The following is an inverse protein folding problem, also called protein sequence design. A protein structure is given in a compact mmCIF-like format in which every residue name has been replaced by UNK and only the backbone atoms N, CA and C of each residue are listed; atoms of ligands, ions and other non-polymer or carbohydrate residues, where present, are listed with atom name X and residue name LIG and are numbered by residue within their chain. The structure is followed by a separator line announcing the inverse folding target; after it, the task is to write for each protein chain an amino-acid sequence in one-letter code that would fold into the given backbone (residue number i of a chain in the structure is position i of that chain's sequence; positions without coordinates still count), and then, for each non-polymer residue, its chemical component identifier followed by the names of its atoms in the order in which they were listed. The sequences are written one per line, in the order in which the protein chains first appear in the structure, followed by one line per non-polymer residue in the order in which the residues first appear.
data_IF_962886571194
#
_entry.id   IF_962886571194
#
_cell.length_a   1.000
_cell.length_b   1.000
_cell.length_c   1.000
_cell.angle_alpha   90.00
_cell.angle_beta   90.00
_cell.angle_gamma   90.00
#
_symmetry.space_group_name_H-M   'P 1'
#
loop_
_entity.id
_entity.type
_entity.pdbx_description
1 polymer ?
#
# COMPACT_ATOMS: atom_id res chain seq x y z
N UNK A 1 19.43 -87.69 -31.98
CA UNK A 1 18.38 -86.81 -31.43
C UNK A 1 18.62 -85.51 -31.48
N UNK A 2 18.27 -84.43 -32.36
CA UNK A 2 18.25 -82.75 -32.46
C UNK A 2 17.06 -82.23 -32.96
N UNK A 3 16.03 -81.57 -32.01
CA UNK A 3 15.53 -81.10 -32.22
C UNK A 3 15.53 -79.42 -32.47
N UNK A 4 15.20 -79.24 -34.11
CA UNK A 4 15.83 -77.93 -34.37
C UNK A 4 14.32 -76.86 -33.98
N UNK A 5 14.46 -76.01 -33.02
CA UNK A 5 13.24 -75.22 -32.88
C UNK A 5 13.75 -73.92 -33.82
N UNK A 6 12.65 -73.95 -34.81
CA UNK A 6 12.45 -72.94 -35.03
C UNK A 6 11.61 -71.85 -34.86
N UNK A 7 12.49 -70.40 -34.30
CA UNK A 7 12.31 -69.45 -33.93
C UNK A 7 11.57 -68.68 -35.02
N UNK A 8 10.12 -68.33 -34.62
CA UNK A 8 9.02 -67.90 -35.79
C UNK A 8 10.27 -66.41 -36.01
N UNK A 9 10.64 -66.23 -37.05
CA UNK A 9 10.79 -64.44 -37.51
C UNK A 9 10.17 -63.99 -37.99
N UNK A 10 9.48 -62.64 -37.21
CA UNK A 10 8.24 -62.35 -37.53
C UNK A 10 8.48 -61.53 -38.85
N UNK A 11 7.38 -61.91 -39.61
CA UNK A 11 7.83 -61.11 -41.28
C UNK A 11 8.35 -59.37 -41.23
N UNK A 12 9.08 -59.26 -42.16
CA UNK A 12 9.56 -57.64 -42.58
C UNK A 12 8.12 -56.78 -42.61
N UNK A 13 6.85 -57.04 -43.03
CA UNK A 13 5.77 -56.21 -43.17
C UNK A 13 4.89 -56.59 -41.24
N UNK A 14 5.46 -57.30 -40.42
CA UNK A 14 4.87 -57.57 -39.48
C UNK A 14 6.07 -56.30 -38.24
N UNK A 15 6.99 -56.26 -38.49
CA UNK A 15 7.89 -55.12 -37.88
C UNK A 15 7.62 -54.01 -38.24
N UNK A 16 7.47 -53.63 -39.46
CA UNK A 16 6.99 -52.21 -40.42
C UNK A 16 5.80 -52.11 -39.52
N UNK A 17 4.88 -52.39 -39.67
CA UNK A 17 3.45 -52.13 -39.56
C UNK A 17 3.06 -52.22 -37.31
N UNK A 18 4.09 -52.54 -36.37
CA UNK A 18 4.41 -52.43 -35.26
C UNK A 18 5.31 -51.28 -34.94
N UNK A 19 6.31 -51.25 -35.62
CA UNK A 19 7.20 -49.49 -35.86
C UNK A 19 6.45 -48.34 -36.05
N UNK A 20 5.50 -48.42 -37.12
CA UNK A 20 4.42 -47.47 -37.70
C UNK A 20 3.55 -46.98 -36.32
N UNK A 21 2.92 -48.32 -35.72
CA UNK A 21 1.96 -48.25 -34.70
C UNK A 21 2.88 -47.20 -33.42
N UNK A 22 4.28 -47.71 -33.22
CA UNK A 22 4.91 -47.46 -31.94
C UNK A 22 5.21 -45.69 -31.98
N UNK A 23 5.71 -45.53 -33.83
CA UNK A 23 5.14 -44.13 -34.13
C UNK A 23 4.62 -42.70 -34.23
N UNK A 24 3.21 -43.81 -34.37
CA UNK A 24 2.01 -42.70 -34.38
C UNK A 24 1.24 -42.95 -32.47
N UNK A 25 1.55 -44.07 -32.15
CA UNK A 25 2.07 -44.00 -30.47
C UNK A 25 2.52 -42.82 -29.53
N UNK A 26 4.03 -42.82 -29.86
CA UNK A 26 4.57 -41.86 -29.57
C UNK A 26 4.40 -40.30 -30.10
N UNK A 27 3.97 -39.17 -31.35
CA UNK A 27 3.27 -38.81 -31.56
C UNK A 27 2.35 -38.12 -30.61
N UNK A 28 1.31 -39.57 -30.67
CA UNK A 28 -0.02 -39.06 -29.36
C UNK A 28 0.53 -38.41 -27.70
N UNK A 29 1.61 -39.40 -27.22
CA UNK A 29 2.25 -38.77 -26.19
C UNK A 29 2.71 -37.65 -26.69
N UNK A 30 3.69 -37.48 -27.14
CA UNK A 30 4.53 -35.69 -27.47
C UNK A 30 3.38 -34.89 -27.31
N UNK A 31 2.00 -35.34 -28.16
CA UNK A 31 0.68 -34.05 -28.08
C UNK A 31 0.38 -33.88 -27.17
N UNK A 32 0.12 -35.28 -26.00
CA UNK A 32 -0.22 -34.78 -24.64
C UNK A 32 0.43 -34.49 -23.97
N UNK A 33 1.99 -34.84 -23.92
CA UNK A 33 3.43 -33.55 -23.04
C UNK A 33 2.69 -32.36 -23.44
N UNK A 34 2.90 -31.76 -24.77
CA UNK A 34 2.76 -30.61 -25.07
C UNK A 34 1.59 -29.85 -24.43
N UNK A 35 -0.01 -30.33 -24.96
CA UNK A 35 -1.00 -30.07 -24.04
C UNK A 35 -1.02 -29.79 -22.93
N UNK A 36 0.27 -30.54 -22.00
CA UNK A 36 -0.08 -30.89 -20.67
C UNK A 36 1.28 -29.89 -20.60
N UNK A 37 2.24 -29.40 -21.16
CA UNK A 37 3.09 -28.37 -20.34
C UNK A 37 2.19 -26.86 -20.73
N UNK A 38 1.74 -26.65 -21.73
CA UNK A 38 0.64 -25.28 -22.32
C UNK A 38 0.01 -25.03 -21.58
N UNK A 39 -0.94 -26.54 -20.47
CA UNK A 39 -1.80 -26.20 -19.36
C UNK A 39 -1.24 -25.41 -18.35
N UNK A 40 -0.30 -26.60 -18.29
CA UNK A 40 1.04 -25.92 -16.85
C UNK A 40 1.47 -24.11 -16.70
N UNK A 41 1.79 -23.89 -18.15
CA UNK A 41 2.02 -22.61 -18.35
C UNK A 41 1.16 -21.68 -18.31
N UNK A 42 -0.26 -21.97 -18.67
CA UNK A 42 -1.16 -20.95 -18.66
C UNK A 42 -1.65 -20.58 -17.39
N UNK A 43 -1.82 -21.83 -16.20
CA UNK A 43 -1.99 -21.67 -14.98
C UNK A 43 -1.02 -21.25 -14.00
N UNK A 44 0.36 -20.95 -14.70
CA UNK A 44 1.55 -20.38 -13.80
C UNK A 44 0.91 -18.91 -14.06
N UNK A 45 0.85 -18.67 -15.14
CA UNK A 45 0.75 -17.06 -15.45
C UNK A 45 -0.46 -16.71 -14.67
N UNK A 46 -1.65 -17.04 -14.61
CA UNK A 46 -2.78 -17.20 -13.66
C UNK A 46 -2.76 -17.08 -12.73
N UNK A 47 -1.67 -17.72 -11.76
CA UNK A 47 -1.47 -17.61 -10.59
C UNK A 47 -0.36 -16.15 -10.50
N UNK A 48 1.18 -16.06 -11.27
CA UNK A 48 1.58 -15.18 -10.97
C UNK A 48 0.62 -13.79 -10.78
N UNK A 49 -0.55 -13.55 -12.22
CA UNK A 49 -1.23 -12.13 -12.05
C UNK A 49 -2.08 -12.13 -11.04
N UNK A 50 -2.99 -13.42 -10.61
CA UNK A 50 -3.54 -13.68 -8.77
C UNK A 50 -2.59 -13.22 -7.65
N UNK A 51 -1.34 -13.27 -7.86
CA UNK A 51 -0.12 -12.92 -6.81
C UNK A 51 -0.40 -11.68 -6.98
N UNK A 52 -0.25 -10.70 -7.55
CA UNK A 52 0.16 -9.60 -8.24
C UNK A 52 -0.65 -8.66 -7.97
N UNK A 53 -2.25 -9.10 -8.48
CA UNK A 53 -3.19 -8.38 -7.65
C UNK A 53 -3.71 -8.67 -6.48
N UNK A 54 -2.98 -9.40 -5.72
CA UNK A 54 -2.93 -9.26 -4.15
C UNK A 54 -2.33 -8.58 -3.58
N UNK A 55 -1.21 -8.51 -4.39
CA UNK A 55 0.12 -7.35 -3.22
C UNK A 55 -0.11 -6.06 -3.52
N UNK A 56 -0.76 -5.68 -5.22
CA UNK A 56 -1.33 -4.32 -5.79
C UNK A 56 -2.63 -4.09 -4.38
N UNK A 57 -2.94 -4.49 -3.88
CA UNK A 57 -4.68 -4.49 -3.25
C UNK A 57 -3.74 -4.49 -1.54
N UNK A 58 -3.14 -4.96 -1.31
CA UNK A 58 -2.08 -4.99 0.14
C UNK A 58 -1.24 -3.81 0.44
N UNK A 59 -0.60 -3.51 -0.94
CA UNK A 59 0.31 -2.24 -0.84
C UNK A 59 -0.59 -0.69 -1.20
N UNK A 60 -1.43 -0.76 -1.75
CA UNK A 60 -3.14 0.12 -1.72
C UNK A 60 -3.63 -0.07 -0.54
N UNK A 61 -3.60 -0.52 0.56
CA UNK A 61 -4.10 -0.99 2.05
C UNK A 61 -3.13 -0.26 2.66
N UNK A 62 -2.14 -0.58 2.76
CA UNK A 62 -0.72 -0.10 3.78
C UNK A 62 -0.45 1.05 3.36
N UNK A 63 -0.89 2.11 2.04
CA UNK A 63 -1.10 3.72 1.58
C UNK A 63 -2.10 4.05 2.40
N UNK A 64 -2.97 3.90 2.40
CA UNK A 64 -4.12 4.06 2.88
C UNK A 64 -3.82 4.38 4.52
N UNK A 65 -3.32 3.56 5.37
CA UNK A 65 -2.74 3.95 6.43
C UNK A 65 -1.38 4.67 6.88
N UNK A 66 -0.58 4.99 5.54
CA UNK A 66 0.27 5.63 5.40
C UNK A 66 0.13 7.02 5.92
N UNK A 67 -0.79 6.95 4.85
CA UNK A 67 -1.58 8.52 4.61
C UNK A 67 -2.63 9.09 5.67
N UNK A 68 -3.40 8.48 6.73
CA UNK A 68 -4.16 8.41 7.55
C UNK A 68 -3.21 9.20 8.86
N UNK A 69 -1.57 8.22 9.49
CA UNK A 69 -0.89 8.33 10.10
C UNK A 69 -0.26 9.72 9.28
N UNK A 70 -0.11 10.34 8.41
CA UNK A 70 1.01 11.44 7.90
C UNK A 70 2.27 11.04 7.75
N UNK A 71 2.50 9.98 7.15
CA UNK A 71 3.96 9.56 7.63
C UNK A 71 4.74 10.07 6.10
N UNK A 72 5.81 10.47 6.38
CA UNK A 72 6.88 11.50 5.28
C UNK A 72 7.06 10.45 4.52
N UNK A 73 7.68 11.82 3.63
CA UNK A 73 7.75 10.85 1.92
C UNK A 73 9.33 9.95 2.07
N UNK A 74 10.14 10.39 3.19
CA UNK A 74 11.54 9.23 3.35
C UNK A 74 11.08 8.08 4.23
N UNK A 75 10.21 8.12 5.07
CA UNK A 75 10.00 6.98 5.61
C UNK A 75 8.98 5.81 4.43
N UNK A 76 8.12 6.49 3.85
CA UNK A 76 7.85 5.74 2.59
C UNK A 76 8.54 5.13 1.51
N UNK A 77 9.45 5.92 1.47
CA UNK A 77 10.40 5.57 0.48
C UNK A 77 11.30 3.99 1.33
N UNK A 78 11.67 4.50 2.48
CA UNK A 78 12.49 3.12 2.68
C UNK A 78 11.50 1.68 3.04
N UNK A 79 10.37 2.09 3.26
CA UNK A 79 9.56 1.20 2.96
C UNK A 79 9.00 0.39 1.87
N UNK A 80 9.16 0.99 0.94
CA UNK A 80 9.03 0.34 -0.85
C UNK A 80 10.47 -0.26 -1.02
N UNK A 81 11.69 0.36 -0.42
CA UNK A 81 12.78 -0.54 -0.97
C UNK A 81 12.89 -1.39 0.23
N UNK A 82 12.08 -1.63 1.11
CA UNK A 82 12.72 -3.20 2.00
C UNK A 82 11.11 -3.87 0.93
N UNK A 83 10.52 -3.60 0.44
CA UNK A 83 9.57 -4.59 -0.19
C UNK A 83 9.65 -4.96 -1.31
N UNK A 84 10.03 -4.00 -2.11
CA UNK A 84 10.33 -4.15 -3.56
C UNK A 84 11.39 -5.31 -3.91
N UNK A 85 11.91 -5.56 -2.79
CA UNK A 85 13.54 -6.26 -2.95
C UNK A 85 13.16 -7.91 -2.99
N UNK A 86 11.93 -8.34 -3.06
CA UNK A 86 11.57 -9.39 -2.54
C UNK A 86 10.89 -10.03 -3.85
N UNK A 87 11.00 -11.44 -4.29
CA UNK A 87 10.20 -12.26 -4.65
C UNK A 87 8.62 -12.30 -3.98
N UNK A 88 7.37 -12.71 -4.62
CA UNK A 88 6.13 -12.55 -4.27
C UNK A 88 5.87 -13.62 -3.75
N UNK A 89 6.04 -14.06 -2.32
CA UNK A 89 6.11 -14.91 -1.22
C UNK A 89 5.01 -14.97 -0.60
N UNK A 90 5.24 -15.66 0.14
CA UNK A 90 4.40 -15.41 1.47
C UNK A 90 4.73 -15.09 2.82
N UNK A 91 6.28 -14.60 2.67
CA UNK A 91 7.45 -13.71 3.73
C UNK A 91 7.00 -12.73 3.47
N UNK A 92 6.93 -12.01 2.38
CA UNK A 92 6.12 -10.89 2.25
C UNK A 92 5.20 -10.49 2.26
N UNK A 93 4.21 -11.26 2.30
CA UNK A 93 2.94 -10.97 2.50
C UNK A 93 2.78 -10.93 3.63
N UNK A 94 3.62 -11.56 4.77
CA UNK A 94 3.10 -11.14 6.22
C UNK A 94 3.97 -10.20 7.17
N UNK A 95 5.20 -9.58 5.92
CA UNK A 95 5.64 -8.81 6.30
C UNK A 95 4.54 -7.31 6.16
N UNK A 96 4.03 -7.06 4.80
CA UNK A 96 3.12 -6.05 4.69
C UNK A 96 1.93 -6.01 5.87
N UNK A 97 1.28 -7.48 6.26
CA UNK A 97 0.19 -7.68 7.06
C UNK A 97 0.31 -7.20 8.41
N UNK A 98 1.71 -7.28 8.61
CA UNK A 98 2.48 -7.22 10.03
C UNK A 98 3.06 -5.43 9.98
N UNK A 99 3.14 -4.90 8.88
CA UNK A 99 3.42 -3.39 9.05
C UNK A 99 2.04 -2.73 9.17
N UNK A 100 0.79 -3.54 8.13
CA UNK A 100 -0.42 -2.72 8.13
C UNK A 100 -1.25 -2.80 9.52
N UNK A 101 -1.19 -3.95 10.14
CA UNK A 101 -1.33 -4.43 11.64
C UNK A 101 -0.98 -2.84 12.52
N UNK A 102 0.47 -2.83 12.39
CA UNK A 102 1.42 -1.85 13.17
C UNK A 102 0.70 -0.23 13.19
N UNK A 103 0.51 0.00 12.13
CA UNK A 103 0.29 1.53 11.34
C UNK A 103 -1.55 2.00 11.64
N UNK A 104 -2.28 0.53 11.44
CA UNK A 104 -3.53 0.40 12.27
C UNK A 104 -3.67 1.03 13.76
N UNK A 105 -2.36 0.16 14.52
CA UNK A 105 -2.97 0.19 15.92
C UNK A 105 -2.13 1.22 16.27
N UNK A 106 -1.49 2.75 15.56
CA UNK A 106 -0.52 3.40 15.69
C UNK A 106 -1.51 4.85 15.89
N UNK A 107 -2.67 4.22 14.52
CA UNK A 107 -3.54 5.03 14.32
C UNK A 107 -4.44 5.44 15.01
N UNK A 108 -5.26 4.13 15.78
CA UNK A 108 -6.21 3.98 16.32
C UNK A 108 -5.59 4.33 18.26
N UNK A 109 -4.49 4.04 18.48
CA UNK A 109 -3.98 4.50 19.63
C UNK A 109 -3.99 5.90 20.12
N UNK A 110 -3.82 6.84 18.96
CA UNK A 110 -3.80 8.29 18.33
C UNK A 110 -4.51 8.38 17.88
N UNK A 111 -5.98 7.97 17.90
CA UNK A 111 -6.69 8.78 17.39
C UNK A 111 -7.03 10.55 17.88
N UNK A 112 -7.36 10.16 18.73
CA UNK A 112 -7.73 12.08 19.72
C UNK A 112 -6.38 12.93 18.81
N UNK A 113 -5.38 12.62 18.55
CA UNK A 113 -4.41 13.55 17.96
C UNK A 113 -4.52 14.00 17.05
N UNK A 114 -4.63 12.85 15.73
CA UNK A 114 -5.37 13.27 14.72
C UNK A 114 -6.64 13.89 14.29
N UNK A 115 -7.69 13.51 14.95
CA UNK A 115 -8.61 14.40 15.27
C UNK A 115 -8.82 15.38 15.31
N UNK A 116 -7.84 15.86 16.60
CA UNK A 116 -7.44 17.17 16.48
C UNK A 116 -6.70 18.29 15.81
N UNK A 117 -5.46 16.88 14.87
CA UNK A 117 -4.96 17.62 13.94
C UNK A 117 -6.13 17.92 12.31
N UNK A 118 -6.80 17.46 12.20
CA UNK A 118 -7.91 17.57 11.19
C UNK A 118 -8.82 18.67 11.67
N UNK A 119 -9.24 18.93 12.65
CA UNK A 119 -9.91 19.21 13.10
C UNK A 119 -9.22 21.19 13.40
N UNK A 120 -7.87 21.37 13.38
CA UNK A 120 -6.77 22.35 13.41
C UNK A 120 -6.66 22.87 11.79
N UNK A 121 -6.38 21.57 11.04
CA UNK A 121 -6.10 21.78 9.38
C UNK A 121 -7.84 22.27 8.89
N UNK A 122 -8.80 22.26 9.26
CA UNK A 122 -10.21 22.52 8.63
C UNK A 122 -10.36 23.95 9.11
N UNK A 123 -9.94 24.30 10.29
CA UNK A 123 -9.48 26.06 10.58
C UNK A 123 -8.84 26.80 9.71
N UNK A 124 -7.62 26.16 9.95
CA UNK A 124 -6.57 26.89 8.69
C UNK A 124 -7.31 27.14 7.46
N UNK A 125 -7.81 25.80 6.78
CA UNK A 125 -8.42 26.24 5.23
C UNK A 125 -9.37 26.92 5.62
N UNK A 126 -10.28 27.11 6.48
CA UNK A 126 -11.68 27.83 6.93
C UNK A 126 -10.83 29.64 6.74
N UNK A 127 -9.79 29.62 7.39
CA UNK A 127 -8.75 31.02 7.71
C UNK A 127 -8.23 31.46 6.18
N UNK A 128 -7.54 30.62 5.50
CA UNK A 128 -7.36 30.67 4.20
C UNK A 128 -8.53 30.86 3.26
N UNK A 129 -9.59 30.52 2.81
CA UNK A 129 -10.79 30.62 2.33
C UNK A 129 -11.24 32.46 2.82
N UNK A 130 -11.34 32.55 4.13
CA UNK A 130 -10.98 34.17 3.98
C UNK A 130 -10.39 35.41 3.54
N UNK A 131 -9.43 34.49 3.25
CA UNK A 131 -8.21 35.39 2.86
C UNK A 131 -8.74 35.52 1.53
N UNK A 132 -8.94 34.42 0.49
CA UNK A 132 -9.37 34.61 -1.11
C UNK A 132 -10.86 35.37 -0.89
N UNK A 133 -11.69 35.16 0.05
CA UNK A 133 -12.74 36.35 -0.31
C UNK A 133 -12.21 37.81 -0.13
N UNK A 134 -11.11 37.94 0.88
CA UNK A 134 -10.93 39.28 1.03
C UNK A 134 -10.00 40.23 0.11
N UNK A 135 -9.77 39.20 -0.70
CA UNK A 135 -9.51 39.64 -2.29
C UNK A 135 -10.11 39.94 -3.14
N UNK A 136 -11.52 39.86 -3.16
CA UNK A 136 -12.36 39.95 -4.10
C UNK A 136 -12.47 41.27 -3.87
N UNK A 137 -12.36 42.50 -5.27
CA UNK A 137 -12.89 44.39 -5.31
C UNK A 137 -14.20 44.14 -5.27
N UNK A 138 -15.38 43.40 -5.19
CA UNK A 138 -16.80 43.37 -5.33
C UNK A 138 -16.94 43.29 -3.76
N UNK A 139 -16.14 43.02 -3.26
CA UNK A 139 -16.57 43.38 -1.29
C UNK A 139 -16.73 44.44 -1.00
N UNK A 140 -15.90 45.45 -1.63
CA UNK A 140 -16.38 46.69 -1.46
C UNK A 140 -18.03 47.61 -1.28
N UNK A 141 -18.72 46.58 -2.23
CA UNK A 141 -19.67 47.10 -3.28
C UNK A 141 -20.81 46.20 -2.12
N UNK A 142 -20.39 45.41 -1.28
CA UNK A 142 -21.53 45.27 -0.35
C UNK A 142 -20.65 46.32 1.56
N UNK A 143 -22.36 46.12 1.52
CA UNK A 143 -22.46 47.30 2.83
C UNK A 143 -21.70 46.63 4.37
N UNK A 144 -21.61 47.76 4.36
CA UNK A 144 -20.61 48.14 6.01
C UNK A 144 -20.82 46.86 6.97
N UNK A 145 -21.66 47.05 7.18
CA UNK A 145 -22.34 45.55 8.19
C UNK A 145 -21.42 44.34 8.17
N UNK A 146 -21.72 43.90 6.63
CA UNK A 146 -21.07 42.35 5.71
C UNK A 146 -19.53 42.73 6.09
N UNK A 147 -18.59 43.65 5.90
CA UNK A 147 -17.08 43.46 6.20
C UNK A 147 -17.03 43.67 7.77
N UNK A 148 -17.86 44.15 8.42
CA UNK A 148 -17.46 44.25 10.55
C UNK A 148 -18.07 42.51 10.82
N UNK A 149 -18.77 41.70 9.80
CA UNK A 149 -19.39 40.51 10.60
C UNK A 149 -17.99 39.65 9.96
N UNK A 150 -17.51 39.64 8.62
CA UNK A 150 -16.18 38.98 8.33
C UNK A 150 -15.25 39.35 8.90
N UNK A 151 -14.54 40.43 9.65
CA UNK A 151 -13.79 40.73 11.04
C UNK A 151 -13.68 40.32 11.84
N UNK A 152 -15.32 40.29 12.60
CA UNK A 152 -15.15 39.18 13.57
C UNK A 152 -15.13 38.06 13.54
N UNK A 153 -15.88 36.99 12.36
CA UNK A 153 -15.36 36.08 12.07
C UNK A 153 -14.30 35.34 12.10
N UNK A 154 -13.30 36.50 10.96
CA UNK A 154 -11.67 36.40 11.25
C UNK A 154 -11.50 36.18 12.73
N UNK A 155 -11.37 37.03 13.37
CA UNK A 155 -11.17 37.25 15.22
C UNK A 155 -11.61 35.98 15.97
N UNK A 156 -13.12 35.76 15.52
CA UNK A 156 -13.22 34.09 16.27
C UNK A 156 -12.19 33.16 15.54
N UNK A 157 -12.20 32.97 14.54
CA UNK A 157 -11.78 31.97 14.27
C UNK A 157 -10.09 31.89 14.23
N UNK A 158 -9.43 32.89 14.45
CA UNK A 158 -8.13 33.04 14.72
C UNK A 158 -7.82 32.67 16.48
N UNK A 159 -9.06 32.83 17.34
CA UNK A 159 -8.77 32.62 18.44
C UNK A 159 -8.84 30.83 18.37
N UNK A 160 -9.63 30.39 18.14
CA UNK A 160 -10.22 29.07 17.79
C UNK A 160 -8.66 28.53 17.40
N UNK A 161 -8.00 28.95 16.16
CA UNK A 161 -6.96 28.19 15.53
C UNK A 161 -5.70 28.37 16.69
N UNK A 162 -5.68 29.44 17.83
CA UNK A 162 -4.80 29.44 18.59
C UNK A 162 -5.07 28.34 19.95
N UNK A 163 -6.32 28.13 20.53
CA UNK A 163 -6.54 26.99 20.90
C UNK A 163 -6.44 26.13 20.72
N UNK A 164 -6.97 25.74 19.33
CA UNK A 164 -6.45 24.34 19.01
C UNK A 164 -5.20 23.62 18.68
N UNK A 165 -4.19 24.56 18.52
CA UNK A 165 -2.97 24.69 18.16
C UNK A 165 -1.90 24.22 19.97
N UNK A 166 -2.91 24.88 21.12
CA UNK A 166 -2.18 24.67 22.24
C UNK A 166 -2.63 23.18 22.82
N UNK A 167 -4.25 22.76 22.24
CA UNK A 167 -4.53 21.22 22.57
C UNK A 167 -3.45 20.17 21.60
N UNK A 168 -3.10 20.77 20.22
CA UNK A 168 -2.22 20.00 19.77
C UNK A 168 -1.20 19.79 20.29
N UNK A 169 -0.27 21.06 20.68
CA UNK A 169 1.03 20.71 21.57
C UNK A 169 0.98 19.64 22.66
N UNK A 170 -0.03 20.22 23.58
CA UNK A 170 -0.10 19.40 24.55
C UNK A 170 -0.57 17.52 24.50
N UNK A 171 -1.34 17.43 23.43
CA UNK A 171 -0.92 16.01 23.17
C UNK A 171 0.26 15.51 22.23
N UNK A 172 0.63 16.16 21.55
CA UNK A 172 1.64 15.68 20.91
C UNK A 172 2.85 15.90 22.11
N UNK A 173 3.40 16.38 23.02
CA UNK A 173 3.92 16.10 23.86
C UNK A 173 4.04 15.24 25.07
N UNK A 174 2.57 14.38 25.46
CA UNK A 174 2.30 13.40 25.79
C UNK A 174 2.55 12.57 24.97
N UNK A 175 2.78 12.40 23.65
CA UNK A 175 2.36 11.16 23.40
C UNK A 175 3.97 11.14 23.00
N UNK A 176 5.37 12.10 22.93
CA UNK A 176 6.33 11.68 22.72
C UNK A 176 7.19 11.11 24.29
N UNK A 177 6.56 11.69 25.40
CA UNK A 177 6.71 11.28 26.87
C UNK A 177 6.81 9.37 26.75
N UNK A 178 5.28 9.31 26.15
CA UNK A 178 5.25 7.94 26.57
C UNK A 178 6.00 6.50 25.00
N UNK A 179 6.28 7.44 24.40
CA UNK A 179 7.18 6.73 23.40
C UNK A 179 8.46 6.41 23.88
N UNK A 180 9.27 7.33 24.83
CA UNK A 180 10.22 7.25 25.25
C UNK A 180 10.52 6.33 26.70
N UNK A 181 9.08 5.67 27.40
CA UNK A 181 9.11 4.56 27.82
C UNK A 181 8.93 3.32 27.80
N UNK A 182 9.15 3.44 26.03
CA UNK A 182 8.44 2.07 25.78
C UNK A 182 9.02 1.21 24.64
N UNK A 183 10.58 2.07 24.23
CA UNK A 183 11.25 1.65 23.69
C UNK A 183 12.14 2.66 22.93
N UNK A 184 13.22 2.29 23.61
CA UNK A 184 14.46 3.06 22.89
C UNK A 184 15.18 3.33 21.55
N UNK A 185 15.06 2.12 20.81
CA UNK A 185 15.34 2.08 19.61
C UNK A 185 14.16 2.55 18.48
N UNK A 186 13.35 3.33 19.27
CA UNK A 186 12.44 4.25 17.78
C UNK A 186 13.28 5.32 17.75
N UNK A 187 14.03 5.82 17.88
CA UNK A 187 14.40 7.36 18.47
C UNK A 187 15.01 7.91 17.16
N UNK A 188 15.75 6.74 16.32
CA UNK A 188 16.87 7.32 15.25
C UNK A 188 15.93 7.71 14.01
N UNK A 189 14.79 8.07 13.86
CA UNK A 189 14.26 8.28 12.78
C UNK A 189 13.27 9.01 13.33
N UNK A 190 12.17 9.21 13.96
CA UNK A 190 11.23 10.19 14.94
C UNK A 190 11.76 11.75 14.46
N UNK A 191 12.48 11.99 13.45
CA UNK A 191 12.96 13.44 13.35
C UNK A 191 11.95 14.05 13.83
N UNK A 192 12.10 15.35 14.85
CA UNK A 192 10.97 15.86 15.74
C UNK A 192 10.10 16.60 15.22
N UNK A 193 8.73 16.20 15.43
CA UNK A 193 8.07 16.92 15.26
C UNK A 193 7.81 18.39 16.00
N UNK A 194 9.21 19.15 15.41
CA UNK A 194 9.32 20.36 15.33
C UNK A 194 7.97 20.72 14.01
N UNK A 195 6.65 21.03 15.29
CA UNK A 195 6.00 22.05 14.32
C UNK A 195 6.83 23.44 14.88
N UNK A 196 7.42 23.61 13.32
CA UNK A 196 8.30 24.61 13.05
C UNK A 196 7.13 25.56 12.14
N UNK A 197 6.22 26.06 13.14
CA UNK A 197 5.45 26.86 12.45
C UNK A 197 5.93 28.16 12.43
N UNK A 198 6.49 28.14 10.72
CA UNK A 198 7.20 29.17 10.19
C UNK A 198 6.27 30.24 9.66
N UNK A 199 6.49 31.58 10.29
CA UNK A 199 5.30 32.27 9.77
C UNK A 199 5.73 32.56 8.85
N UNK A 200 4.63 32.34 7.69
CA UNK A 200 4.05 33.17 6.96
C UNK A 200 2.19 33.29 6.19
#
# INVERSE_FOLDING_TARGET
MGRFHHSGQKSTSDVLSETFENLSLADRYLTQLENLFDFLCRQYERHLENVRRNFASVDAELRVWLDKCRVGPKRRSYFEAVCEVQSFDEQAFARYAAEIRKWATYYTSRSSIFEALNAFEESLNEKAALVVQSRDPARLANRACILLKEEIKRRCLEKEIASKREILKEKGNSATQQVKTSDPGYLMDMGRLTFTVEDH
#
